data_IF_249659525072
#
_entry.id   IF_249659525072
#
_cell.length_a   1.000
_cell.length_b   1.000
_cell.length_c   1.000
_cell.angle_alpha   90.00
_cell.angle_beta   90.00
_cell.angle_gamma   90.00
#
_symmetry.space_group_name_H-M   'P 1'
#
loop_
_entity.id
_entity.type
_entity.pdbx_description
1 polymer ?
#
# COMPACT_ATOMS: atom_id res chain seq x y z
N UNK A 1 -6.99 -35.87 39.36
CA UNK A 1 -6.35 -36.22 38.34
C UNK A 1 -7.99 -36.63 37.08
N UNK A 2 -7.96 -35.57 36.11
CA UNK A 2 -8.73 -35.20 34.83
C UNK A 2 -7.84 -35.24 34.04
N UNK A 3 -7.92 -36.19 32.88
CA UNK A 3 -6.94 -36.50 32.21
C UNK A 3 -6.81 -35.59 30.74
N UNK A 4 -5.49 -35.54 30.97
CA UNK A 4 -4.73 -35.04 29.36
C UNK A 4 -5.22 -35.19 27.87
N UNK A 5 -6.23 -35.96 27.91
CA UNK A 5 -7.03 -36.60 26.63
C UNK A 5 -7.91 -35.84 25.84
N UNK A 6 -7.11 -34.75 25.07
CA UNK A 6 -8.13 -34.24 23.99
C UNK A 6 -8.37 -32.60 24.48
N UNK A 7 -7.50 -32.14 24.47
CA UNK A 7 -7.61 -30.34 24.20
C UNK A 7 -7.52 -29.95 23.11
N UNK A 8 -8.74 -29.90 22.51
CA UNK A 8 -8.56 -29.08 21.09
C UNK A 8 -7.97 -28.05 20.87
N UNK A 9 -7.38 -26.82 21.76
CA UNK A 9 -6.05 -26.22 21.58
C UNK A 9 -4.82 -26.89 21.02
N UNK A 10 -4.15 -28.03 21.71
CA UNK A 10 -2.75 -28.42 20.93
C UNK A 10 -3.25 -29.03 19.54
N UNK A 11 -4.08 -29.54 19.01
CA UNK A 11 -4.46 -29.21 17.90
C UNK A 11 -4.75 -28.38 16.87
N UNK A 12 -5.27 -27.59 16.97
CA UNK A 12 -5.55 -25.88 16.64
C UNK A 12 -4.29 -25.39 16.29
N UNK A 13 -3.29 -25.18 17.66
CA UNK A 13 -2.13 -24.53 17.71
C UNK A 13 -1.08 -25.63 16.64
N UNK A 14 -1.43 -26.55 16.15
CA UNK A 14 -0.47 -27.37 15.14
C UNK A 14 -0.83 -27.06 13.94
N UNK A 15 -2.17 -26.85 13.60
CA UNK A 15 -2.34 -26.80 12.09
C UNK A 15 -2.43 -24.87 11.98
N UNK A 16 -2.58 -24.42 13.30
CA UNK A 16 -2.01 -22.74 12.74
C UNK A 16 -0.36 -23.00 12.39
N UNK A 17 0.83 -23.40 13.96
CA UNK A 17 1.89 -23.53 13.18
C UNK A 17 1.97 -24.03 11.46
N UNK A 18 1.43 -25.24 11.28
CA UNK A 18 2.09 -25.26 9.75
C UNK A 18 1.68 -24.48 8.75
N UNK A 19 -0.15 -23.61 8.90
CA UNK A 19 0.00 -22.87 7.94
C UNK A 19 1.04 -21.33 8.03
N UNK A 20 1.57 -21.39 9.37
CA UNK A 20 2.80 -20.35 9.05
C UNK A 20 3.80 -20.72 8.02
N UNK A 21 4.42 -21.58 9.00
CA UNK A 21 5.91 -22.78 8.03
C UNK A 21 5.72 -22.49 6.89
N UNK A 22 3.94 -22.87 5.91
CA UNK A 22 4.10 -22.48 4.77
C UNK A 22 3.88 -21.79 3.70
N UNK A 23 3.36 -20.51 4.67
CA UNK A 23 4.03 -19.13 4.42
C UNK A 23 4.81 -18.73 4.13
N UNK A 24 5.88 -18.55 5.48
CA UNK A 24 7.14 -18.35 5.74
C UNK A 24 7.88 -18.98 4.44
N UNK A 25 7.75 -20.50 3.82
CA UNK A 25 8.67 -21.02 3.41
C UNK A 25 8.00 -20.32 1.77
N UNK A 26 6.83 -20.28 1.42
CA UNK A 26 6.47 -19.48 -0.10
C UNK A 26 7.15 -18.07 -0.02
N UNK A 27 7.07 -17.42 0.98
CA UNK A 27 7.82 -16.04 1.02
C UNK A 27 9.22 -16.27 0.72
N UNK A 28 9.87 -17.08 1.55
CA UNK A 28 11.21 -17.22 1.48
C UNK A 28 11.82 -17.84 0.30
N UNK A 29 11.32 -18.48 -0.67
CA UNK A 29 11.18 -19.54 -2.17
C UNK A 29 11.02 -18.53 -3.29
N UNK A 30 9.82 -17.57 -2.91
CA UNK A 30 9.59 -16.31 -3.75
C UNK A 30 10.86 -15.37 -3.86
N UNK A 31 11.48 -15.15 -2.53
CA UNK A 31 12.33 -13.80 -2.53
C UNK A 31 13.73 -14.48 -3.15
N UNK A 32 13.92 -16.21 -3.06
CA UNK A 32 15.24 -16.85 -3.79
C UNK A 32 15.07 -16.59 -5.57
N UNK A 33 13.78 -17.18 -5.83
CA UNK A 33 13.52 -17.00 -7.43
C UNK A 33 13.82 -15.27 -7.74
N UNK A 34 13.30 -14.18 -7.15
CA UNK A 34 13.18 -13.06 -7.43
C UNK A 34 14.92 -12.44 -7.54
N UNK A 35 15.74 -12.74 -5.97
CA UNK A 35 17.13 -12.42 -6.23
C UNK A 35 17.36 -13.02 -7.72
N UNK A 36 17.55 -14.40 -8.05
CA UNK A 36 17.99 -14.94 -8.65
C UNK A 36 17.64 -14.40 -10.33
N UNK A 37 16.43 -13.73 -10.59
CA UNK A 37 15.63 -13.50 -11.64
C UNK A 37 14.67 -14.48 -12.46
N UNK A 38 14.70 -15.67 -11.82
CA UNK A 38 14.03 -16.54 -11.84
C UNK A 38 12.30 -16.09 -11.90
N UNK A 39 11.54 -16.80 -12.81
CA UNK A 39 9.79 -16.96 -12.84
C UNK A 39 9.63 -17.86 -11.72
N UNK A 40 8.78 -17.33 -10.96
CA UNK A 40 8.04 -17.71 -9.48
C UNK A 40 6.46 -17.97 -10.71
N UNK A 41 5.93 -17.58 -11.83
CA UNK A 41 4.42 -17.50 -12.17
C UNK A 41 3.95 -19.05 -12.39
N UNK A 42 4.88 -19.73 -12.50
CA UNK A 42 4.52 -21.37 -12.01
C UNK A 42 4.24 -21.98 -10.71
N UNK A 43 4.72 -21.49 -9.56
CA UNK A 43 5.39 -22.18 -8.66
C UNK A 43 3.67 -21.70 -7.57
N UNK A 44 3.92 -22.52 -6.89
CA UNK A 44 2.46 -23.06 -5.27
C UNK A 44 3.51 -23.38 -4.37
N UNK A 45 2.10 -23.03 -3.12
CA UNK A 45 2.68 -23.70 -1.98
C UNK A 45 0.99 -24.37 -1.71
N UNK A 46 1.19 -26.07 -1.19
CA UNK A 46 0.38 -26.92 -1.44
C UNK A 46 0.08 -27.15 0.26
N UNK A 47 -0.93 -27.45 0.86
CA UNK A 47 -1.13 -27.66 2.38
C UNK A 47 -2.03 -28.94 1.96
N UNK A 48 -1.73 -30.06 3.40
CA UNK A 48 -2.41 -31.09 3.37
C UNK A 48 -2.97 -32.24 2.12
N UNK A 49 -1.67 -32.70 1.25
CA UNK A 49 -1.74 -33.53 0.42
C UNK A 49 -2.35 -34.78 0.81
N UNK A 50 -3.47 -35.63 -0.14
CA UNK A 50 -3.76 -36.76 0.07
C UNK A 50 -2.55 -37.83 0.20
N UNK A 51 -1.32 -37.61 0.25
CA UNK A 51 -0.12 -38.68 0.56
C UNK A 51 0.40 -38.11 1.97
N UNK A 52 -0.16 -37.11 2.39
CA UNK A 52 0.30 -37.25 3.65
C UNK A 52 1.10 -36.53 4.38
N UNK A 53 1.73 -35.18 3.48
CA UNK A 53 2.80 -34.32 3.56
C UNK A 53 1.70 -33.23 3.83
N UNK A 54 2.59 -32.34 4.82
CA UNK A 54 2.05 -31.40 5.52
C UNK A 54 2.11 -30.23 4.80
N UNK A 55 3.23 -29.85 4.04
CA UNK A 55 3.39 -28.92 3.15
C UNK A 55 4.38 -29.15 1.93
N UNK A 56 4.11 -28.99 0.74
CA UNK A 56 4.88 -29.29 -0.87
C UNK A 56 5.19 -27.54 -1.43
N UNK A 57 6.86 -27.28 -1.49
CA UNK A 57 6.53 -25.96 -2.69
C UNK A 57 6.76 -26.81 -3.96
N UNK A 58 6.05 -26.28 -4.85
CA UNK A 58 5.66 -26.55 -6.31
C UNK A 58 5.88 -26.00 -7.36
N UNK A 59 6.48 -26.62 -8.81
CA UNK A 59 6.30 -26.12 -9.86
C UNK A 59 5.85 -26.52 -11.06
N UNK A 60 4.50 -26.38 -11.30
CA UNK A 60 3.84 -27.27 -12.15
C UNK A 60 3.28 -28.77 -11.56
N UNK A 61 4.16 -29.26 -11.69
CA UNK A 61 3.79 -30.52 -11.57
C UNK A 61 5.28 -31.08 -10.24
N UNK A 62 5.86 -30.25 -10.57
CA UNK A 62 7.41 -30.84 -9.90
C UNK A 62 7.40 -30.37 -8.41
N UNK A 63 7.58 -31.01 -7.52
CA UNK A 63 8.28 -30.58 -6.34
C UNK A 63 9.11 -30.57 -5.84
N UNK A 64 9.81 -29.50 -5.30
CA UNK A 64 10.91 -28.85 -5.38
C UNK A 64 11.37 -28.88 -3.72
N UNK A 65 10.26 -28.71 -3.03
CA UNK A 65 10.78 -29.07 -1.65
C UNK A 65 9.41 -29.81 -0.79
N UNK A 66 9.63 -30.70 0.12
CA UNK A 66 8.59 -31.42 0.70
C UNK A 66 8.63 -30.79 2.36
N UNK A 67 7.99 -30.86 3.16
CA UNK A 67 8.06 -30.28 4.48
C UNK A 67 6.76 -31.12 5.44
N UNK A 68 7.02 -32.20 6.31
CA UNK A 68 6.20 -32.23 7.36
C UNK A 68 6.68 -31.16 8.40
N UNK A 69 5.83 -31.17 9.36
CA UNK A 69 5.71 -30.24 10.55
C UNK A 69 5.26 -30.61 11.72
N UNK A 70 5.53 -31.20 12.37
CA UNK A 70 5.61 -32.07 14.15
C UNK A 70 5.28 -30.96 15.41
N UNK A 71 4.40 -30.50 15.65
CA UNK A 71 4.24 -29.79 17.01
C UNK A 71 4.18 -30.61 18.45
N UNK A 72 5.48 -31.77 18.41
CA UNK A 72 5.07 -32.45 19.63
C UNK A 72 5.85 -32.06 20.97
N UNK A 73 5.06 -31.40 21.67
CA UNK A 73 5.80 -30.43 23.04
C UNK A 73 6.75 -31.24 23.88
N UNK A 74 7.11 -32.30 23.92
CA UNK A 74 7.10 -33.36 24.84
C UNK A 74 8.55 -34.33 24.36
N UNK A 75 8.50 -34.21 22.73
CA UNK A 75 8.80 -35.48 22.36
C UNK A 75 10.57 -34.72 21.59
N UNK A 76 11.36 -35.07 22.62
CA UNK A 76 13.07 -34.89 21.95
C UNK A 76 13.92 -35.85 21.29
N UNK A 77 13.32 -36.89 21.71
CA UNK A 77 14.23 -38.19 20.85
C UNK A 77 13.87 -38.67 19.69
N UNK A 78 14.97 -38.93 19.09
CA UNK A 78 15.19 -39.28 17.76
C UNK A 78 13.91 -40.61 17.19
N UNK A 79 13.63 -41.46 18.10
CA UNK A 79 12.19 -42.91 18.12
C UNK A 79 11.14 -41.92 18.16
N UNK A 80 10.88 -40.61 18.41
CA UNK A 80 9.41 -40.12 18.94
C UNK A 80 8.97 -39.66 17.47
N UNK A 81 9.97 -39.31 16.77
CA UNK A 81 9.67 -39.20 14.80
C UNK A 81 10.07 -40.26 13.73
N UNK A 82 9.94 -41.52 14.56
CA UNK A 82 9.92 -42.95 13.76
C UNK A 82 9.13 -42.98 12.68
N UNK A 83 7.33 -42.71 12.63
CA UNK A 83 6.55 -42.08 11.71
C UNK A 83 7.16 -41.60 10.73
N UNK A 84 8.03 -40.15 10.59
CA UNK A 84 8.52 -39.29 9.74
C UNK A 84 9.86 -40.08 8.87
N UNK A 85 10.65 -40.45 9.50
CA UNK A 85 12.02 -41.07 9.35
C UNK A 85 11.87 -42.27 8.45
N UNK A 86 10.55 -42.90 8.42
CA UNK A 86 10.34 -44.33 8.03
C UNK A 86 9.57 -44.15 6.93
N UNK A 87 8.29 -43.21 6.92
CA UNK A 87 6.88 -42.90 6.38
C UNK A 87 7.29 -41.67 5.46
N UNK A 88 8.04 -41.18 5.67
CA UNK A 88 8.00 -39.61 4.07
C UNK A 88 8.02 -40.31 2.98
N UNK A 89 7.25 -39.65 2.16
CA UNK A 89 6.74 -39.48 0.87
C UNK A 89 7.84 -39.52 0.31
N UNK A 90 9.01 -39.53 -0.64
CA UNK A 90 10.01 -39.52 -1.27
C UNK A 90 9.68 -39.05 -2.92
N UNK A 91 8.61 -39.64 -3.47
CA UNK A 91 8.44 -39.81 -4.78
C UNK A 91 7.95 -38.13 -5.05
N UNK A 92 8.57 -38.39 -6.23
CA UNK A 92 9.03 -36.60 -6.90
C UNK A 92 9.73 -35.64 -6.19
N UNK A 93 10.78 -35.91 -5.23
CA UNK A 93 11.25 -34.95 -4.58
C UNK A 93 12.68 -35.40 -4.49
N UNK A 94 13.62 -34.43 -4.51
CA UNK A 94 15.19 -34.73 -4.30
C UNK A 94 15.64 -35.32 -2.87
N UNK A 95 16.42 -36.06 -2.81
CA UNK A 95 16.86 -36.25 -1.20
C UNK A 95 17.26 -35.18 -0.83
N UNK A 96 18.02 -34.25 -1.30
CA UNK A 96 18.25 -32.48 -0.65
C UNK A 96 17.24 -31.75 0.09
N UNK A 97 15.82 -32.08 -0.52
CA UNK A 97 14.93 -31.08 -0.18
C UNK A 97 13.78 -31.68 0.86
N UNK A 98 13.80 -32.84 1.45
CA UNK A 98 13.35 -32.97 2.06
C UNK A 98 13.31 -32.77 3.87
N UNK A 99 12.18 -32.17 4.18
CA UNK A 99 12.31 -31.43 5.72
C UNK A 99 11.19 -31.81 6.35
N UNK A 100 12.01 -31.97 8.03
CA UNK A 100 11.23 -31.89 9.32
C UNK A 100 11.35 -30.92 10.08
N UNK A 101 9.98 -30.25 10.51
CA UNK A 101 9.65 -28.95 10.94
C UNK A 101 9.28 -29.54 12.78
N UNK A 102 10.29 -29.33 13.55
CA UNK A 102 9.38 -29.29 15.07
C UNK A 102 10.24 -28.27 16.26
N UNK A 103 8.98 -28.11 16.90
CA UNK A 103 8.77 -27.36 17.79
C UNK A 103 9.83 -27.14 18.77
N UNK A 104 10.78 -28.41 19.44
CA UNK A 104 12.00 -28.12 19.40
C UNK A 104 13.19 -29.34 18.96
N UNK A 105 14.29 -28.89 20.35
CA UNK A 105 15.14 -29.76 19.49
C UNK A 105 15.08 -31.53 19.75
N UNK A 106 15.72 -32.13 18.60
CA UNK A 106 15.71 -33.60 18.46
C UNK A 106 17.41 -34.09 18.63
N UNK A 107 17.59 -34.81 19.59
CA UNK A 107 18.31 -35.26 20.36
C UNK A 107 19.03 -35.98 19.33
N UNK A 108 20.63 -36.07 18.94
CA UNK A 108 20.67 -37.15 18.17
C UNK A 108 20.32 -37.17 17.00
N UNK A 109 19.52 -36.25 16.25
CA UNK A 109 19.21 -36.47 15.07
C UNK A 109 20.51 -36.71 13.74
N UNK A 110 21.54 -36.00 14.00
CA UNK A 110 22.29 -35.68 13.12
C UNK A 110 23.87 -36.88 13.14
N UNK A 111 23.52 -37.44 14.57
CA UNK A 111 24.13 -38.37 14.65
C UNK A 111 24.46 -39.89 14.17
N UNK A 112 25.73 -40.47 13.95
CA UNK A 112 26.02 -41.70 13.34
C UNK A 112 25.10 -42.54 14.28
N UNK A 113 24.72 -44.09 14.00
CA UNK A 113 24.54 -44.91 14.73
C UNK A 113 25.40 -45.25 15.68
N UNK A 114 26.72 -45.26 15.50
CA UNK A 114 27.90 -45.61 16.33
C UNK A 114 27.76 -44.27 17.39
N UNK A 115 27.65 -43.04 17.21
CA UNK A 115 27.79 -41.90 18.02
C UNK A 115 26.56 -41.60 18.65
N UNK A 116 25.24 -42.08 18.11
CA UNK A 116 24.31 -42.06 18.91
C UNK A 116 24.05 -43.22 19.93
N UNK A 117 24.50 -44.83 19.76
CA UNK A 117 25.07 -45.54 20.96
C UNK A 117 25.81 -45.56 21.80
N UNK A 118 26.68 -44.01 22.34
CA UNK A 118 27.35 -43.32 23.06
C UNK A 118 26.33 -42.48 24.12
N UNK A 119 25.11 -42.00 23.51
CA UNK A 119 24.40 -40.85 24.94
C UNK A 119 24.16 -41.53 25.72
N UNK A 120 24.32 -41.23 26.88
CA UNK A 120 23.78 -41.16 28.17
C UNK A 120 22.79 -41.78 28.42
N UNK A 121 21.88 -41.52 27.72
CA UNK A 121 19.90 -42.77 28.28
C UNK A 121 20.05 -43.37 27.04
N UNK A 122 20.46 -44.01 26.30
CA UNK A 122 20.87 -45.25 25.26
C UNK A 122 19.18 -45.01 24.33
N UNK A 123 18.72 -44.08 24.35
CA UNK A 123 17.61 -43.78 22.87
C UNK A 123 17.93 -44.93 22.32
N UNK A 124 16.68 -45.14 21.72
CA UNK A 124 16.29 -45.88 20.37
C UNK A 124 16.44 -45.22 19.08
N UNK A 125 17.83 -46.13 18.61
CA UNK A 125 18.16 -45.39 17.60
C UNK A 125 17.26 -45.89 16.23
N UNK A 126 16.71 -44.63 15.21
CA UNK A 126 15.75 -45.00 14.27
C UNK A 126 16.43 -44.87 13.04
N UNK A 127 17.10 -45.24 12.02
CA UNK A 127 17.40 -44.97 10.94
C UNK A 127 17.04 -43.91 9.88
N UNK A 128 17.42 -43.47 9.21
CA UNK A 128 17.22 -42.39 8.67
C UNK A 128 17.01 -42.01 7.18
N UNK A 129 16.74 -43.54 6.36
CA UNK A 129 16.84 -44.12 4.86
C UNK A 129 16.13 -42.85 4.10
N UNK A 130 15.22 -42.40 4.57
CA UNK A 130 14.19 -41.21 3.61
C UNK A 130 15.15 -39.98 3.38
N UNK A 131 16.42 -39.98 4.15
CA UNK A 131 17.34 -38.67 4.06
C UNK A 131 16.36 -37.57 4.90
N UNK A 132 15.63 -37.22 5.44
CA UNK A 132 14.98 -36.35 6.28
C UNK A 132 16.01 -35.15 6.88
N UNK A 133 16.07 -33.94 6.89
CA UNK A 133 16.86 -33.24 7.55
C UNK A 133 15.66 -32.68 8.59
N UNK A 134 16.57 -31.93 9.40
CA UNK A 134 15.37 -30.79 10.22
C UNK A 134 15.55 -29.60 9.91
N UNK A 135 14.72 -28.68 9.34
CA UNK A 135 14.96 -27.54 8.83
C UNK A 135 14.97 -26.43 9.63
N UNK A 136 16.31 -25.84 9.13
CA UNK A 136 17.52 -24.83 9.31
C UNK A 136 16.80 -23.20 9.36
N UNK A 137 15.70 -22.84 10.47
CA UNK A 137 15.36 -21.35 10.42
C UNK A 137 16.26 -20.18 10.28
N UNK A 138 15.84 -18.63 10.25
CA UNK A 138 16.92 -17.67 9.97
C UNK A 138 17.71 -17.54 11.18
N UNK A 139 17.13 -17.87 12.47
CA UNK A 139 17.77 -17.67 13.19
C UNK A 139 18.97 -19.18 13.91
N UNK A 140 19.28 -19.89 13.03
CA UNK A 140 20.16 -20.66 13.02
C UNK A 140 19.49 -21.83 13.79
N UNK A 141 18.68 -22.39 14.42
CA UNK A 141 17.61 -23.06 14.86
C UNK A 141 17.15 -24.20 13.86
N UNK A 142 17.50 -25.15 14.30
CA UNK A 142 16.51 -26.44 13.59
C UNK A 142 15.67 -26.90 14.07
N UNK A 143 14.67 -26.00 14.68
CA UNK A 143 13.66 -25.99 15.32
C UNK A 143 13.03 -24.40 15.61
N UNK A 144 11.40 -24.52 15.86
CA UNK A 144 10.99 -23.32 15.94
C UNK A 144 9.46 -23.19 17.09
N UNK A 145 9.89 -22.96 18.47
CA UNK A 145 8.59 -23.30 19.40
C UNK A 145 7.50 -22.63 18.84
N UNK A 146 6.42 -23.45 19.75
CA UNK A 146 5.33 -22.69 19.92
C UNK A 146 5.16 -21.26 20.45
N UNK A 147 4.71 -20.25 20.10
CA UNK A 147 4.32 -19.03 20.37
C UNK A 147 3.31 -18.86 21.35
N UNK A 148 3.32 -18.82 22.63
CA UNK A 148 2.53 -18.43 23.54
C UNK A 148 2.14 -16.90 23.80
N UNK A 149 2.59 -16.08 22.89
CA UNK A 149 2.29 -14.42 22.54
C UNK A 149 1.46 -14.23 21.71
N UNK A 150 1.25 -12.80 20.81
CA UNK A 150 0.34 -12.81 19.74
C UNK A 150 1.14 -12.60 18.21
N UNK A 151 2.86 -12.86 18.88
CA UNK A 151 3.40 -12.94 17.51
C UNK A 151 4.61 -13.95 17.76
N UNK A 152 4.34 -15.10 16.85
CA UNK A 152 4.99 -16.05 16.60
C UNK A 152 7.00 -15.66 15.92
N UNK A 153 8.09 -16.79 16.38
CA UNK A 153 9.46 -16.32 15.37
C UNK A 153 8.60 -16.94 14.13
N UNK A 154 8.21 -17.22 13.45
CA UNK A 154 7.88 -17.27 12.43
C UNK A 154 7.05 -16.16 11.72
N UNK A 155 6.12 -15.38 12.52
CA UNK A 155 5.92 -14.34 12.44
C UNK A 155 7.03 -13.34 11.94
N UNK A 156 8.00 -13.26 12.63
CA UNK A 156 9.10 -12.22 13.05
C UNK A 156 9.64 -12.69 11.28
N UNK A 157 9.89 -13.85 10.96
CA UNK A 157 10.76 -14.58 10.15
C UNK A 157 9.67 -13.81 8.85
N UNK A 158 8.48 -14.22 8.70
CA UNK A 158 7.63 -14.25 7.39
C UNK A 158 7.71 -12.31 7.69
N UNK A 159 7.56 -11.76 8.11
CA UNK A 159 7.91 -9.90 8.05
C UNK A 159 9.26 -9.83 7.66
N UNK A 160 10.31 -9.71 7.95
CA UNK A 160 11.53 -10.32 7.46
C UNK A 160 11.68 -10.53 5.70
N UNK A 161 10.82 -11.36 5.56
CA UNK A 161 11.09 -11.96 4.03
C UNK A 161 10.05 -11.08 3.32
N UNK A 162 8.95 -10.64 3.64
CA UNK A 162 8.05 -9.50 3.35
C UNK A 162 9.01 -8.17 3.13
N UNK A 163 9.65 -8.08 3.76
CA UNK A 163 10.13 -6.54 3.94
C UNK A 163 11.40 -6.44 2.70
N UNK A 164 12.16 -7.94 2.58
CA UNK A 164 13.16 -7.83 1.72
C UNK A 164 12.35 -8.06 0.21
N UNK A 165 11.18 -8.56 -0.15
CA UNK A 165 10.37 -8.35 -1.44
C UNK A 165 10.04 -7.00 -1.24
N UNK A 166 9.82 -6.15 -0.04
CA UNK A 166 9.59 -4.92 -0.89
C UNK A 166 10.07 -4.35 -1.13
N UNK A 167 11.58 -4.06 -0.35
CA UNK A 167 13.19 -3.50 -0.75
C UNK A 167 13.05 -3.35 -2.66
N UNK A 168 12.94 -4.70 -3.09
CA UNK A 168 13.10 -5.29 -4.37
C UNK A 168 11.87 -4.52 -5.20
N UNK A 169 10.72 -4.13 -4.70
CA UNK A 169 9.67 -4.08 -5.33
C UNK A 169 8.98 -2.63 -4.96
N UNK A 170 8.53 -2.30 -4.04
CA UNK A 170 7.93 -0.86 -3.76
C UNK A 170 8.74 -0.28 -2.47
N UNK A 171 10.05 0.30 -3.00
CA UNK A 171 10.69 0.33 -1.96
C UNK A 171 10.17 1.99 -0.37
N UNK A 172 9.57 2.46 -1.27
CA UNK A 172 8.21 3.28 -0.55
C UNK A 172 7.76 2.43 1.07
N UNK A 173 7.22 1.47 1.15
CA UNK A 173 6.35 0.62 1.80
C UNK A 173 7.35 -0.69 2.86
N UNK A 174 8.88 -0.47 2.03
CA UNK A 174 9.69 -1.30 3.15
C UNK A 174 10.10 -1.45 4.92
N UNK A 175 9.88 0.09 5.30
CA UNK A 175 10.05 0.56 6.36
C UNK A 175 8.33 0.80 6.99
N UNK A 176 6.99 0.36 6.38
CA UNK A 176 5.95 0.79 7.12
C UNK A 176 5.77 -0.73 7.57
N UNK A 177 5.70 -0.62 9.33
CA UNK A 177 5.50 -1.23 9.69
C UNK A 177 3.88 -2.10 9.82
N UNK A 178 3.28 -1.46 9.92
CA UNK A 178 1.41 -1.32 9.73
C UNK A 178 1.58 -2.20 8.63
N UNK A 179 2.21 -1.56 7.52
CA UNK A 179 2.25 -2.66 6.05
C UNK A 179 2.66 -3.95 5.79
N UNK A 180 3.18 -4.05 6.89
CA UNK A 180 4.06 -5.31 6.42
C UNK A 180 3.16 -6.57 7.67
N UNK A 181 2.70 -5.81 9.21
CA UNK A 181 2.08 -6.48 9.75
C UNK A 181 0.18 -6.30 8.92
N UNK A 182 -0.06 -6.24 8.32
CA UNK A 182 -1.46 -5.82 7.32
C UNK A 182 -1.12 -7.11 6.35
N UNK A 183 0.10 -7.30 5.73
CA UNK A 183 0.07 -7.90 4.89
C UNK A 183 0.31 -9.42 4.86
N UNK A 184 0.92 -9.85 6.51
CA UNK A 184 1.15 -10.64 6.69
C UNK A 184 -0.39 -11.25 7.03
N UNK A 185 -1.28 -10.45 7.83
CA UNK A 185 -2.50 -11.20 8.13
C UNK A 185 -3.64 -11.04 6.80
N UNK A 186 -3.16 -10.55 5.95
CA UNK A 186 -3.61 -10.71 4.32
C UNK A 186 -3.45 -11.92 4.04
N UNK A 187 -2.12 -12.74 4.22
CA UNK A 187 -1.52 -13.79 3.81
C UNK A 187 -2.17 -14.99 4.53
N UNK A 188 -2.19 -14.61 6.05
CA UNK A 188 -3.10 -15.54 6.48
C UNK A 188 -4.31 -15.74 6.19
N UNK A 189 -4.82 -14.75 6.33
CA UNK A 189 -6.16 -14.64 5.81
C UNK A 189 -6.76 -15.65 4.32
N UNK A 190 -5.85 -15.31 3.02
CA UNK A 190 -5.79 -15.98 2.01
C UNK A 190 -5.98 -17.55 2.14
N UNK A 191 -4.92 -17.44 3.45
CA UNK A 191 -4.51 -19.47 3.76
C UNK A 191 -6.03 -20.05 4.59
N UNK A 192 -6.56 -18.81 5.88
CA UNK A 192 -8.06 -19.56 5.62
C UNK A 192 -8.53 -19.82 4.74
N UNK A 193 -8.79 -19.18 3.94
CA UNK A 193 -10.23 -18.88 2.61
C UNK A 193 -9.59 -20.22 2.25
N UNK A 194 -8.70 -20.66 1.52
CA UNK A 194 -8.24 -21.99 0.69
C UNK A 194 -8.56 -22.96 1.05
N UNK A 195 -7.74 -22.64 2.77
CA UNK A 195 -8.66 -24.12 3.31
C UNK A 195 -10.09 -23.88 3.38
N UNK A 196 -10.42 -23.36 4.26
CA UNK A 196 -12.24 -23.73 3.52
C UNK A 196 -12.65 -24.01 2.30
N UNK A 197 -12.14 -23.43 1.02
CA UNK A 197 -12.51 -23.64 -0.51
C UNK A 197 -12.20 -25.16 -0.12
N UNK A 198 -10.90 -25.55 -0.04
CA UNK A 198 -11.13 -26.95 -0.13
C UNK A 198 -11.69 -28.28 0.63
N UNK A 199 -12.08 -27.69 2.36
CA UNK A 199 -12.83 -28.91 2.86
C UNK A 199 -14.18 -28.19 2.31
N UNK A 200 -14.78 -27.14 1.76
CA UNK A 200 -15.89 -27.02 0.85
C UNK A 200 -15.92 -28.17 -0.49
N UNK A 201 -15.29 -28.13 -1.08
CA UNK A 201 -15.03 -29.12 -2.15
C UNK A 201 -15.06 -30.65 -2.42
N UNK A 202 -14.79 -31.15 -0.86
CA UNK A 202 -14.56 -32.02 -0.46
C UNK A 202 -13.03 -32.95 -0.81
N UNK A 203 -13.16 -34.06 -0.22
CA UNK A 203 -11.94 -35.02 0.93
C UNK A 203 -11.06 -35.00 -0.27
N UNK A 204 -10.67 -34.60 -1.43
CA UNK A 204 -9.56 -34.57 -2.77
C UNK A 204 -8.85 -33.03 -2.85
N UNK A 205 -9.69 -32.45 -2.32
CA UNK A 205 -9.22 -30.37 -2.82
C UNK A 205 -8.09 -30.51 -1.71
N UNK A 206 -6.74 -30.48 -2.09
CA UNK A 206 -5.79 -29.36 -1.10
C UNK A 206 -5.72 -27.84 -1.22
N UNK A 207 -5.56 -27.56 -0.07
CA UNK A 207 -5.46 -25.83 -0.31
C UNK A 207 -4.12 -26.00 -1.09
N UNK A 208 -4.24 -24.83 -1.96
CA UNK A 208 -3.33 -24.12 -3.20
C UNK A 208 -3.29 -22.56 -2.98
N UNK A 209 -1.66 -22.05 -2.75
CA UNK A 209 -1.52 -20.53 -2.61
C UNK A 209 -0.80 -20.59 -3.83
N UNK A 210 -0.84 -19.82 -5.01
CA UNK A 210 -0.20 -19.33 -6.08
C UNK A 210 0.97 -18.05 -5.52
N UNK A 211 2.57 -18.24 -5.72
CA UNK A 211 2.74 -17.32 -5.72
C UNK A 211 3.05 -15.59 -6.00
N UNK A 212 1.96 -15.81 -7.77
CA UNK A 212 1.70 -14.72 -8.20
C UNK A 212 0.80 -13.92 -6.76
N UNK A 213 -0.15 -14.64 -6.61
CA UNK A 213 -1.10 -14.09 -5.48
C UNK A 213 -0.22 -13.73 -4.25
N UNK A 214 0.35 -14.53 -3.68
CA UNK A 214 1.59 -14.19 -2.61
C UNK A 214 2.32 -12.53 -3.05
N UNK A 215 2.82 -12.52 -4.08
CA UNK A 215 3.53 -11.23 -4.85
C UNK A 215 2.64 -10.52 -4.42
N UNK A 216 1.12 -10.20 -5.54
CA UNK A 216 0.50 -9.20 -5.36
C UNK A 216 -0.18 -8.54 -4.04
N UNK A 217 -0.42 -9.54 -3.27
CA UNK A 217 -0.75 -9.17 -2.01
C UNK A 217 0.25 -8.31 -1.21
N UNK A 218 1.92 -8.87 -1.69
CA UNK A 218 2.93 -8.21 -0.87
C UNK A 218 3.31 -6.54 -1.53
N UNK A 219 3.05 -6.76 -2.65
CA UNK A 219 3.44 -5.43 -3.51
C UNK A 219 2.42 -4.68 -3.67
N UNK A 220 1.59 -4.80 -3.43
CA UNK A 220 -0.27 -3.72 -3.21
C UNK A 220 0.65 -2.45 -2.48
N UNK A 221 -0.19 -1.13 -3.30
CA UNK A 221 0.15 -0.07 -2.67
C UNK A 221 -1.25 0.03 -2.65
N UNK A 222 -2.59 -0.57 -3.01
CA UNK A 222 -3.82 0.01 -2.82
C UNK A 222 -4.16 0.65 -2.07
N UNK A 223 -4.06 -0.66 -0.87
CA UNK A 223 -4.23 0.14 0.79
C UNK A 223 -4.04 1.24 1.33
N UNK A 224 -2.39 1.36 0.71
CA UNK A 224 -1.95 2.63 1.58
C UNK A 224 -2.30 4.00 0.61
N UNK A 225 -2.80 3.88 -0.94
CA UNK A 225 -3.43 5.10 -1.30
C UNK A 225 -4.40 5.62 -0.75
N UNK A 226 -5.52 4.08 -0.52
CA UNK A 226 -6.97 4.51 0.52
C UNK A 226 -6.64 5.10 1.35
N UNK A 227 -6.41 4.54 1.91
CA UNK A 227 -5.98 5.24 3.76
C UNK A 227 -5.05 6.52 3.15
N UNK A 228 -3.82 6.88 2.26
CA UNK A 228 -3.87 8.36 2.24
C UNK A 228 -5.51 9.49 1.79
N UNK A 229 -6.21 8.51 1.18
CA UNK A 229 -7.68 9.69 0.97
C UNK A 229 -8.10 9.53 2.12
N UNK A 230 -8.64 8.26 2.99
CA UNK A 230 -8.87 8.59 4.32
C UNK A 230 -8.63 9.63 5.17
N UNK A 231 -7.35 9.87 5.02
CA UNK A 231 -6.52 10.63 6.29
C UNK A 231 -6.65 12.06 5.67
N UNK A 232 -6.93 12.22 4.23
CA UNK A 232 -6.60 13.51 3.88
C UNK A 232 -8.70 13.68 4.30
N UNK A 233 -9.02 12.81 3.55
CA UNK A 233 -11.03 13.55 4.28
C UNK A 233 -10.86 14.21 5.83
N UNK A 234 -10.29 12.91 6.20
CA UNK A 234 -10.41 13.48 7.77
C UNK A 234 -9.83 14.66 8.39
N UNK A 235 -8.43 14.95 7.39
CA UNK A 235 -7.88 16.24 8.16
C UNK A 235 -8.71 17.64 7.83
N UNK A 236 -9.11 16.95 6.39
CA UNK A 236 -10.04 18.39 5.58
C UNK A 236 -11.05 18.52 6.28
N UNK A 237 -12.17 17.38 7.20
CA UNK A 237 -13.25 17.99 7.58
C UNK A 237 -13.08 18.55 9.24
N UNK A 238 -11.66 17.50 9.45
CA UNK A 238 -11.08 18.34 11.05
C UNK A 238 -10.75 19.96 10.84
N UNK A 239 -9.90 20.53 9.83
CA UNK A 239 -9.85 21.89 9.66
C UNK A 239 -10.64 22.64 9.14
N UNK A 240 -11.56 22.18 8.28
CA UNK A 240 -12.94 22.87 8.32
C UNK A 240 -13.47 22.96 9.41
N UNK A 241 -13.97 22.23 10.41
CA UNK A 241 -14.59 22.24 11.66
C UNK A 241 -14.33 23.05 13.05
N UNK A 242 -13.20 23.07 12.99
CA UNK A 242 -11.89 23.81 13.29
C UNK A 242 -12.19 25.71 13.21
N UNK A 243 -12.59 25.53 11.57
CA UNK A 243 -13.02 27.13 11.19
C UNK A 243 -14.18 27.49 11.34
N UNK A 244 -15.19 26.43 11.29
CA UNK A 244 -16.63 26.83 11.12
C UNK A 244 -16.95 27.19 12.51
N UNK A 245 -17.51 28.57 12.18
CA UNK A 245 -18.41 29.40 13.13
C UNK A 245 -19.93 29.59 13.16
N UNK A 246 -20.82 28.51 12.50
CA UNK A 246 -21.99 28.26 12.28
C UNK A 246 -22.29 29.81 10.63
N UNK A 247 -21.83 30.51 10.72
CA UNK A 247 -22.02 31.39 9.40
C UNK A 247 -21.82 30.62 8.02
N UNK A 248 -21.60 29.90 7.81
CA UNK A 248 -21.35 28.94 6.32
C UNK A 248 -22.14 28.31 6.13
N UNK A 249 -22.81 28.16 4.74
CA UNK A 249 -23.19 27.03 4.30
C UNK A 249 -22.50 25.85 4.55
N UNK A 250 -22.56 24.66 4.93
CA UNK A 250 -21.61 23.47 4.76
C UNK A 250 -21.75 22.33 3.65
N UNK A 251 -23.22 22.63 2.78
CA UNK A 251 -23.51 21.84 2.04
C UNK A 251 -22.29 21.64 0.97
N UNK A 252 -21.78 22.35 0.45
CA UNK A 252 -21.10 22.37 -0.41
C UNK A 252 -19.51 21.31 0.33
N UNK A 253 -19.52 21.61 1.22
CA UNK A 253 -18.16 20.40 2.45
C UNK A 253 -18.09 19.40 2.28
N UNK A 254 -20.13 19.15 2.85
CA UNK A 254 -20.65 17.73 2.78
C UNK A 254 -20.31 17.17 1.26
N UNK A 255 -20.60 18.04 0.30
CA UNK A 255 -20.48 17.42 -1.01
C UNK A 255 -19.15 16.93 -1.34
N UNK A 256 -18.33 17.81 -1.23
CA UNK A 256 -16.63 17.85 -1.12
C UNK A 256 -16.38 16.28 -0.30
N UNK A 257 -16.88 16.03 1.00
CA UNK A 257 -16.65 15.02 1.81
C UNK A 257 -17.49 13.72 0.97
N UNK A 258 -18.22 14.23 0.68
CA UNK A 258 -19.22 12.92 0.39
C UNK A 258 -18.79 12.45 -1.74
N UNK A 259 -17.77 12.99 -2.25
CA UNK A 259 -17.19 12.62 -2.75
C UNK A 259 -16.77 11.22 -3.27
N UNK A 260 -16.71 10.12 -4.34
CA UNK A 260 -15.53 9.17 -4.26
C UNK A 260 -14.11 9.19 -3.92
N UNK A 261 -13.63 8.02 -3.55
CA UNK A 261 -12.11 8.55 -3.63
C UNK A 261 -11.72 8.96 -4.50
N UNK A 262 -11.60 8.54 -5.57
CA UNK A 262 -10.96 8.79 -6.96
C UNK A 262 -10.96 10.62 -7.24
N UNK A 263 -12.71 11.11 -6.90
CA UNK A 263 -13.13 12.08 -7.26
C UNK A 263 -12.45 13.42 -5.99
N UNK A 264 -12.56 12.92 -5.00
CA UNK A 264 -11.71 13.33 -3.85
C UNK A 264 -10.37 13.58 -4.23
N UNK A 265 -9.95 12.42 -4.86
CA UNK A 265 -8.42 12.76 -4.88
C UNK A 265 -8.03 13.65 -6.26
N UNK A 266 -8.46 13.66 -7.24
CA UNK A 266 -8.90 14.50 -8.60
C UNK A 266 -8.39 15.89 -8.39
N UNK A 267 -10.02 16.14 -7.01
CA UNK A 267 -10.37 17.61 -6.84
C UNK A 267 -9.05 18.05 -5.37
N UNK A 268 -8.83 17.15 -5.03
CA UNK A 268 -7.47 17.46 -3.59
C UNK A 268 -6.46 17.83 -4.51
N UNK A 269 -5.90 16.71 -5.90
CA UNK A 269 -4.75 17.96 -7.05
C UNK A 269 -5.16 18.91 -7.48
N UNK A 270 -6.42 19.42 -7.79
CA UNK A 270 -6.54 20.41 -8.81
C UNK A 270 -6.88 21.38 -7.74
N UNK A 271 -7.13 21.39 -6.48
CA UNK A 271 -6.80 22.52 -5.71
C UNK A 271 -5.58 22.57 -5.12
N UNK A 272 -4.45 22.08 -5.34
CA UNK A 272 -3.16 22.20 -4.90
C UNK A 272 -2.42 22.11 -6.11
N UNK A 273 -1.98 22.97 -7.35
CA UNK A 273 -1.35 23.18 -8.31
C UNK A 273 0.00 23.09 -7.76
N UNK A 274 0.60 23.99 -6.90
CA UNK A 274 2.11 23.71 -7.36
C UNK A 274 2.71 22.92 -6.48
N UNK A 275 2.25 21.99 -5.91
CA UNK A 275 2.71 20.70 -5.54
C UNK A 275 3.37 19.60 -6.40
N UNK A 276 4.33 18.66 -6.29
CA UNK A 276 4.47 17.69 -7.21
C UNK A 276 3.67 16.46 -6.57
N UNK A 277 2.81 15.99 -7.29
CA UNK A 277 1.65 15.56 -7.20
C UNK A 277 2.01 14.14 -7.14
N UNK A 278 2.76 13.74 -7.96
CA UNK A 278 3.54 12.21 -8.92
C UNK A 278 4.26 11.62 -7.20
N UNK A 279 5.25 12.56 -6.68
CA UNK A 279 6.09 12.33 -5.54
C UNK A 279 5.35 11.68 -4.28
N UNK A 280 3.92 12.62 -4.22
CA UNK A 280 2.91 12.02 -3.23
C UNK A 280 2.34 10.94 -3.45
N UNK A 281 1.86 10.87 -4.89
CA UNK A 281 1.42 9.33 -5.11
C UNK A 281 2.35 8.03 -4.93
N UNK A 282 3.18 8.56 -5.33
CA UNK A 282 4.51 6.86 -5.17
C UNK A 282 4.61 6.95 -3.88
N UNK A 283 4.31 7.69 -2.52
CA UNK A 283 4.47 8.28 -1.62
C UNK A 283 3.14 7.37 -0.35
N UNK A 284 2.13 7.28 -1.42
CA UNK A 284 0.90 7.13 -0.58
C UNK A 284 0.97 8.60 0.49
N UNK A 285 1.22 9.50 0.42
CA UNK A 285 1.13 10.87 0.71
C UNK A 285 0.77 11.63 0.50
N UNK A 286 -0.46 11.58 -0.04
CA UNK A 286 -1.51 13.09 -0.91
C UNK A 286 -2.55 13.64 0.74
N UNK A 287 -2.60 13.14 1.54
CA UNK A 287 -2.79 13.81 2.88
C UNK A 287 -1.76 14.93 3.21
N UNK A 288 -0.75 15.19 3.26
CA UNK A 288 -0.01 16.30 3.27
C UNK A 288 -0.54 17.22 2.22
N UNK A 289 -1.00 17.23 1.51
CA UNK A 289 -1.61 18.27 0.51
C UNK A 289 -2.78 19.23 1.28
N UNK A 290 -3.18 18.52 2.56
CA UNK A 290 -4.05 19.04 3.63
C UNK A 290 -3.51 20.14 4.70
N UNK A 291 -3.55 21.07 4.22
CA UNK A 291 -2.41 21.88 5.28
C UNK A 291 -3.51 22.95 5.94
N UNK A 292 -3.96 23.44 7.51
CA UNK A 292 -4.53 23.91 8.13
C UNK A 292 -5.01 25.41 7.50
N UNK A 293 -3.76 25.85 7.47
CA UNK A 293 -3.87 27.72 6.77
C UNK A 293 -4.64 27.59 5.50
N UNK A 294 -4.48 27.01 4.58
CA UNK A 294 -5.36 26.66 3.43
C UNK A 294 -6.63 26.98 3.67
N UNK A 295 -7.06 25.73 4.59
CA UNK A 295 -8.39 25.60 4.72
C UNK A 295 -9.69 26.68 5.68
N UNK A 296 -8.45 27.44 6.56
CA UNK A 296 -9.08 28.56 7.34
C UNK A 296 -9.00 29.79 6.51
N UNK A 297 -7.85 30.01 5.77
CA UNK A 297 -7.69 31.64 5.07
C UNK A 297 -8.27 31.81 3.85
N UNK A 298 -7.98 30.43 2.85
CA UNK A 298 -8.36 30.53 1.87
C UNK A 298 -9.84 30.22 1.89
N UNK A 299 -9.87 28.55 2.01
CA UNK A 299 -11.33 27.85 1.58
C UNK A 299 -12.57 28.38 2.30
N UNK A 300 -12.42 28.45 3.70
CA UNK A 300 -13.30 29.27 4.78
C UNK A 300 -14.08 30.59 4.44
N UNK A 301 -13.18 31.44 4.36
CA UNK A 301 -13.36 33.19 3.70
C UNK A 301 -13.95 32.85 2.45
N UNK A 302 -13.07 32.22 1.18
CA UNK A 302 -14.03 32.06 -0.14
C UNK A 302 -15.79 31.36 0.07
N UNK A 303 -15.57 30.54 1.21
CA UNK A 303 -17.45 29.56 0.87
C UNK A 303 -18.21 30.86 1.52
N UNK A 304 -17.80 31.37 2.98
CA UNK A 304 -18.39 32.41 3.41
C UNK A 304 -18.76 33.53 2.60
N UNK A 305 -17.89 34.13 1.66
CA UNK A 305 -18.55 35.36 0.66
C UNK A 305 -19.41 35.01 -0.59
N UNK A 306 -18.89 33.58 -0.83
CA UNK A 306 -19.21 33.07 -2.66
C UNK A 306 -21.12 33.18 -2.36
N UNK A 307 -21.44 32.70 -3.88
CA UNK A 307 -22.84 32.88 -4.14
C UNK A 307 -22.79 31.67 -4.61
N UNK A 308 -23.72 30.50 -4.13
CA UNK A 308 -23.30 28.80 -4.73
C UNK A 308 -24.26 29.02 -5.67
N UNK A 309 -25.41 29.75 -6.58
CA UNK A 309 -25.28 29.52 -7.66
C UNK A 309 -24.69 29.94 -8.82
N UNK A 310 -22.86 30.87 -8.42
CA UNK A 310 -22.25 31.12 -9.51
C UNK A 310 -20.51 30.52 -9.16
N UNK A 311 -20.62 29.41 -8.16
CA UNK A 311 -19.67 28.87 -8.11
C UNK A 311 -19.86 27.23 -8.81
N UNK A 312 -18.78 26.53 -9.89
CA UNK A 312 -18.63 25.25 -10.27
C UNK A 312 -17.39 24.44 -9.24
N UNK A 313 -18.30 23.18 -8.75
CA UNK A 313 -16.99 22.73 -8.17
C UNK A 313 -16.07 21.74 -8.99
N UNK A 314 -16.85 21.24 -10.07
CA UNK A 314 -15.75 19.92 -10.72
C UNK A 314 -14.72 21.08 -11.47
N UNK A 315 -14.72 22.39 -11.65
CA UNK A 315 -13.41 22.96 -12.14
C UNK A 315 -12.49 24.52 -11.11
N UNK A 316 -13.31 24.30 -9.88
CA UNK A 316 -13.41 24.74 -9.03
C UNK A 316 -13.71 26.55 -9.23
N UNK A 317 -14.31 26.62 -10.29
CA UNK A 317 -14.67 28.34 -10.92
C UNK A 317 -15.70 28.74 -10.44
N UNK A 318 -15.76 30.34 -10.49
CA UNK A 318 -16.47 31.26 -9.74
C UNK A 318 -16.53 31.96 -10.66
N UNK A 319 -17.45 32.89 -11.20
CA UNK A 319 -17.93 33.82 -11.77
C UNK A 319 -18.92 35.02 -11.30
N UNK A 320 -18.20 36.15 -11.16
CA UNK A 320 -18.65 37.53 -10.80
C UNK A 320 -19.75 37.85 -12.01
N UNK A 321 -20.24 39.24 -11.52
CA UNK A 321 -20.94 39.93 -13.00
C UNK A 321 -19.63 40.12 -14.12
N UNK A 322 -18.39 40.64 -13.42
CA UNK A 322 -17.14 40.95 -14.14
C UNK A 322 -15.66 40.49 -14.21
N UNK A 323 -15.84 39.30 -13.35
CA UNK A 323 -14.16 38.95 -13.27
C UNK A 323 -14.70 37.16 -13.13
N UNK A 324 -13.65 36.44 -12.97
CA UNK A 324 -13.67 35.03 -12.68
C UNK A 324 -12.56 34.83 -11.90
N UNK A 325 -13.02 33.58 -10.61
CA UNK A 325 -11.89 33.47 -10.01
C UNK A 325 -11.84 31.62 -10.35
N UNK A 326 -10.63 31.31 -10.08
CA UNK A 326 -10.42 29.54 -9.92
C UNK A 326 -9.83 29.97 -8.36
N UNK A 327 -10.40 28.80 -7.41
CA UNK A 327 -10.17 28.72 -6.61
C UNK A 327 -8.78 27.57 -6.22
N UNK A 328 -7.78 27.71 -5.84
CA UNK A 328 -6.45 27.00 -5.12
C UNK A 328 -6.27 27.13 -3.68
N UNK A 329 -5.71 26.29 -3.49
CA UNK A 329 -4.95 26.20 -2.00
C UNK A 329 -3.30 26.65 -1.81
N UNK A 330 -2.56 27.27 -2.96
CA UNK A 330 -1.66 27.46 -3.28
C UNK A 330 -1.26 28.94 -1.48
N UNK A 331 -0.16 28.16 -1.04
CA UNK A 331 0.32 28.70 0.47
C UNK A 331 1.48 29.32 0.70
N UNK A 332 2.27 29.46 -0.45
CA UNK A 332 3.59 29.89 -0.79
C UNK A 332 3.74 31.34 -1.25
N UNK A 333 4.98 31.81 -0.25
CA UNK A 333 5.45 33.05 -0.06
C UNK A 333 5.43 33.67 -1.64
N UNK A 334 5.24 34.81 -1.26
CA UNK A 334 5.12 35.83 -2.55
C UNK A 334 6.34 35.95 -3.31
N UNK A 335 7.64 35.61 -2.86
CA UNK A 335 9.27 35.46 -3.19
C UNK A 335 9.20 34.16 -4.54
N UNK A 336 8.01 33.42 -3.78
CA UNK A 336 8.17 31.78 -4.34
C UNK A 336 7.06 31.76 -5.91
N UNK A 337 6.92 32.88 -6.48
CA UNK A 337 5.52 33.13 -7.21
C UNK A 337 5.94 32.58 -8.54
N UNK A 338 7.68 32.75 -8.91
CA UNK A 338 7.95 32.09 -10.13
C UNK A 338 8.26 30.49 -10.62
N UNK A 339 8.43 30.06 -8.58
CA UNK A 339 8.52 28.97 -8.39
C UNK A 339 7.10 28.05 -8.94
N UNK A 340 5.77 28.70 -8.04
CA UNK A 340 4.88 27.95 -8.02
C UNK A 340 4.05 27.99 -9.71
N UNK A 341 4.53 29.42 -10.55
CA UNK A 341 4.38 29.42 -11.48
C UNK A 341 4.75 28.39 -12.51
N UNK A 342 6.29 27.94 -12.04
CA UNK A 342 7.33 26.65 -12.85
C UNK A 342 6.46 25.11 -12.60
N UNK A 343 6.00 25.20 -11.11
CA UNK A 343 5.50 23.60 -11.00
C UNK A 343 4.22 23.83 -11.75
N UNK A 344 2.59 24.85 -11.90
CA UNK A 344 1.78 24.68 -11.97
C UNK A 344 1.75 24.75 -13.47
N UNK A 345 2.61 24.78 -14.45
CA UNK A 345 3.26 25.03 -15.77
C UNK A 345 3.36 23.39 -16.15
N UNK A 346 3.95 22.59 -15.29
CA UNK A 346 3.77 20.99 -15.33
C UNK A 346 2.57 20.65 -15.50
N UNK A 347 1.14 20.93 -14.93
CA UNK A 347 0.41 20.71 -15.05
C UNK A 347 -0.48 21.12 -16.12
N UNK A 348 -0.53 20.25 -17.15
CA UNK A 348 -1.28 20.79 -18.44
C UNK A 348 -2.62 20.77 -18.53
N UNK A 349 -3.22 19.77 -17.84
CA UNK A 349 -4.81 20.07 -17.05
C UNK A 349 -5.37 20.42 -16.22
N UNK A 350 -4.53 21.45 -15.36
CA UNK A 350 -5.06 22.64 -14.42
C UNK A 350 -4.82 24.19 -15.60
N UNK A 351 -4.37 24.00 -16.55
CA UNK A 351 -3.82 25.52 -16.98
C UNK A 351 -5.28 25.17 -18.04
N UNK A 352 -5.14 24.43 -18.59
CA UNK A 352 -6.55 24.07 -20.05
C UNK A 352 -7.81 24.13 -19.18
N UNK A 353 -8.12 24.17 -18.01
CA UNK A 353 -9.32 23.85 -17.24
C UNK A 353 -9.30 25.98 -16.69
N UNK A 354 -8.21 26.51 -16.38
CA UNK A 354 -8.19 27.96 -16.02
C UNK A 354 -8.08 28.79 -17.51
N UNK A 355 -8.47 28.58 -18.66
CA UNK A 355 -8.51 29.26 -19.92
C UNK A 355 -9.31 30.64 -19.71
N UNK A 356 -10.57 30.78 -19.03
CA UNK A 356 -11.46 31.68 -18.85
C UNK A 356 -11.21 32.49 -17.35
N UNK A 357 -9.73 32.23 -16.91
CA UNK A 357 -10.16 32.62 -15.40
C UNK A 357 -9.03 33.77 -15.55
N UNK A 358 -10.02 35.43 -15.00
CA UNK A 358 -8.90 36.09 -14.40
C UNK A 358 -8.05 35.86 -13.18
N UNK A 359 -8.56 35.81 -12.37
CA UNK A 359 -7.60 35.48 -11.05
C UNK A 359 -7.66 33.49 -10.40
N UNK A 360 -6.47 33.90 -9.96
CA UNK A 360 -5.89 32.22 -9.18
C UNK A 360 -6.11 32.88 -7.76
N UNK A 361 -6.83 32.40 -7.17
CA UNK A 361 -6.81 32.49 -5.59
C UNK A 361 -5.81 31.76 -5.02
N UNK A 362 -5.25 32.68 -3.79
CA UNK A 362 -4.07 31.74 -3.11
C UNK A 362 -3.34 33.06 -1.39
N UNK A 363 -2.88 32.26 -1.34
CA UNK A 363 -2.64 32.95 0.44
C UNK A 363 -1.94 34.09 0.57
N UNK A 364 -0.88 34.52 -0.40
CA UNK A 364 0.34 35.33 -0.17
C UNK A 364 0.69 36.12 -1.87
N UNK A 365 0.17 36.15 -2.63
CA UNK A 365 0.68 36.49 -3.96
C UNK A 365 -0.52 37.60 -4.61
N UNK A 366 -0.05 38.74 -4.90
CA UNK A 366 -0.78 39.20 -5.33
C UNK A 366 -0.44 40.61 -6.32
N UNK A 367 -1.04 40.97 -7.65
CA UNK A 367 -0.74 41.88 -8.59
C UNK A 367 0.03 40.98 -9.78
N UNK A 368 0.66 39.71 -9.45
CA UNK A 368 1.42 39.25 -10.32
C UNK A 368 0.75 38.19 -11.37
N UNK A 369 1.11 38.65 -12.78
CA UNK A 369 0.25 38.14 -14.21
C UNK A 369 1.20 36.43 -14.00
N UNK A 370 0.33 35.90 -14.17
CA UNK A 370 0.73 34.16 -14.51
C UNK A 370 1.88 33.74 -16.17
N UNK A 371 1.04 34.97 -16.84
CA UNK A 371 1.78 34.77 -18.28
C UNK A 371 2.38 35.92 -18.38
N UNK A 372 3.72 36.35 -18.79
CA UNK A 372 4.77 37.22 -19.47
C UNK A 372 3.75 37.52 -20.55
N UNK A 373 3.14 39.23 -21.13
CA UNK A 373 3.62 39.67 -22.30
C UNK A 373 4.28 39.96 -22.47
N UNK A 374 5.21 38.98 -23.73
CA UNK A 374 6.38 39.60 -24.90
C UNK A 374 5.77 41.14 -25.46
N UNK A 375 6.69 41.66 -25.25
CA UNK A 375 6.31 43.20 -26.31
C UNK A 375 6.09 42.58 -27.70
N UNK A 376 5.35 42.74 -28.36
CA UNK A 376 5.55 42.63 -29.91
C UNK A 376 6.27 43.88 -30.22
N UNK A 377 7.25 43.27 -31.06
CA UNK A 377 8.43 44.11 -31.68
C UNK A 377 7.06 44.88 -32.72
N UNK A 378 7.85 46.27 -33.36
CA UNK A 378 6.68 46.96 -33.95
C UNK A 378 6.79 46.13 -35.53
N UNK A 379 7.74 45.29 -35.28
CA UNK A 379 7.48 44.76 -37.01
C UNK A 379 6.32 43.27 -36.91
N UNK A 380 6.34 43.20 -35.29
CA UNK A 380 4.94 42.29 -35.11
C UNK A 380 4.06 42.81 -35.36
N UNK A 381 3.69 44.44 -34.56
CA UNK A 381 2.65 45.17 -34.55
C UNK A 381 2.62 45.75 -36.67
N UNK A 382 3.18 45.30 -37.30
CA UNK A 382 2.77 45.77 -38.83
C UNK A 382 2.51 44.16 -39.34
N UNK A 383 3.14 43.49 -38.77
CA UNK A 383 2.79 41.88 -39.22
C UNK A 383 0.84 41.68 -38.77
N UNK A 384 1.04 42.01 -37.80
CA UNK A 384 -0.60 41.80 -36.98
C UNK A 384 -1.46 43.29 -37.87
N UNK A 385 -1.38 44.27 -38.12
CA UNK A 385 -2.11 45.32 -38.98
C UNK A 385 -2.09 44.66 -40.27
N UNK A 386 -1.37 44.17 -40.84
CA UNK A 386 -1.77 43.56 -42.00
C UNK A 386 -1.93 42.08 -42.17
N UNK A 387 -2.84 41.53 -40.79
CA UNK A 387 -3.38 39.90 -41.19
C UNK A 387 -2.42 39.17 -41.59
N UNK A 388 -1.08 39.28 -41.35
CA UNK A 388 -0.04 38.12 -41.68
C UNK A 388 0.38 37.42 -40.22
N UNK A 389 0.12 37.56 -39.39
CA UNK A 389 -0.36 37.19 -38.29
C UNK A 389 -1.38 37.23 -38.02
N UNK A 390 -2.09 36.14 -37.34
CA UNK A 390 -3.91 35.81 -37.82
C UNK A 390 -3.90 36.88 -37.17
N UNK A 391 -5.62 37.38 -36.66
CA UNK A 391 -6.19 38.40 -35.78
C UNK A 391 -5.35 37.89 -34.19
N UNK A 392 -5.74 38.52 -33.08
CA UNK A 392 -5.27 38.57 -32.31
C UNK A 392 -6.07 37.28 -30.96
N UNK A 393 -6.80 36.28 -31.55
CA UNK A 393 -7.33 35.44 -31.78
C UNK A 393 -7.03 34.22 -31.55
N UNK A 394 -5.61 34.21 -31.53
CA UNK A 394 -4.82 33.17 -31.84
C UNK A 394 -3.64 32.68 -30.64
N UNK A 395 -4.40 33.71 -29.82
CA UNK A 395 -3.82 33.26 -27.94
C UNK A 395 -4.38 32.18 -27.57
N UNK A 396 -4.10 31.15 -27.80
CA UNK A 396 -5.05 29.57 -26.76
C UNK A 396 -4.54 29.77 -25.26
N UNK A 397 -4.51 30.74 -24.85
CA UNK A 397 -4.92 30.95 -23.48
C UNK A 397 -5.16 32.69 -22.71
N UNK A 398 -6.02 32.70 -22.27
CA UNK A 398 -6.64 33.52 -21.24
C UNK A 398 -4.82 34.01 -20.72
N UNK A 399 -4.79 35.43 -21.87
CA UNK A 399 -3.54 36.56 -21.67
C UNK A 399 -3.55 37.09 -19.88
N UNK A 400 -4.56 37.29 -19.54
CA UNK A 400 -5.21 38.12 -17.92
C UNK A 400 -4.69 37.06 -16.93
N UNK A 401 -4.48 35.76 -16.69
CA UNK A 401 -4.61 35.08 -15.78
C UNK A 401 -3.48 36.00 -14.56
N UNK A 402 -4.00 36.36 -13.50
CA UNK A 402 -3.23 36.85 -12.21
C UNK A 402 -3.69 36.77 -10.84
N UNK A 403 -2.41 36.42 -10.14
CA UNK A 403 -2.83 36.17 -8.67
C UNK A 403 -3.28 36.81 -7.76
N UNK A 404 -4.38 36.43 -7.23
CA UNK A 404 -5.08 37.57 -6.26
C UNK A 404 -4.97 36.91 -4.64
N UNK A 405 -4.30 37.23 -3.55
CA UNK A 405 -4.64 36.73 -2.51
C UNK A 405 -5.82 36.65 -1.64
N UNK A 406 -5.87 35.75 -0.71
CA UNK A 406 -7.13 35.85 -0.14
C UNK A 406 -8.23 36.76 0.30
N UNK A 407 -6.95 38.51 0.78
CA UNK A 407 -7.94 39.09 1.55
C UNK A 407 -8.50 40.19 0.32
N UNK A 408 -8.21 39.61 -0.77
CA UNK A 408 -8.34 40.76 -1.89
C UNK A 408 -9.58 39.91 -2.70
N UNK A 409 -9.78 38.70 -2.25
CA UNK A 409 -10.32 37.65 -2.95
C UNK A 409 -11.81 37.60 -2.28
N UNK A 410 -12.15 37.99 -0.29
CA UNK A 410 -12.61 38.53 0.09
C UNK A 410 -13.18 39.58 -0.45
N UNK A 411 -12.15 40.65 -0.68
CA UNK A 411 -13.02 42.41 -0.90
C UNK A 411 -14.15 41.86 -2.24
N UNK A 412 -13.49 41.25 -3.55
CA UNK A 412 -14.23 41.24 -4.23
C UNK A 412 -15.40 40.20 -4.57
N UNK A 413 -15.31 39.23 -3.43
CA UNK A 413 -17.06 38.45 -3.24
C UNK A 413 -17.54 39.53 -2.64
N UNK A 414 -17.42 40.22 -1.67
CA UNK A 414 -18.53 40.91 -1.21
C UNK A 414 -19.36 41.99 -1.70
N UNK A 415 -18.64 42.83 -2.67
CA UNK A 415 -18.67 43.25 -3.58
C UNK A 415 -19.68 42.73 -4.84
N UNK A 416 -19.54 41.54 -5.06
CA UNK A 416 -20.84 40.88 -5.91
C UNK A 416 -21.69 40.78 -4.96
N UNK A 417 -21.39 40.30 -3.38
CA UNK A 417 -22.71 40.17 -2.67
C UNK A 417 -23.52 41.46 -2.65
N UNK A 418 -23.32 42.39 -2.55
CA UNK A 418 -23.92 43.62 -2.64
C UNK A 418 -24.34 44.36 -4.22
N UNK A 419 -23.78 43.67 -5.18
CA UNK A 419 -24.16 44.27 -6.68
C UNK A 419 -25.47 43.32 -7.50
N UNK A 420 -26.27 42.72 -6.11
CA UNK A 420 -27.54 42.26 -6.72
C UNK A 420 -28.41 42.92 -6.13
N UNK A 421 -28.24 44.05 -5.04
CA UNK A 421 -29.29 45.05 -4.43
C UNK A 421 -29.40 46.17 -5.56
#
# INVERSE_FOLDING_TARGET
MAGEKNNATSSWSGYNHQGQVGIFLALKELNMLIQNDEDFRGYSVQFEKEDGEDIDIVKGIEVISRHQVKAKKNKKNLNDYKDVLTGFKEDGVEENSRYLHTICDVIGFELSEEEFKELPYKPKFIPNDKNVKLYEYPDGCKYCDLSNVSESKIDSFCKEEIKSLLIAHSPSLKDDDEHIKETLFELKNLLCTKIREAHEAGGSANPVILFPEIYNIVTSTEKRERQSIRRAKGLFSLYWNESFDNDVDNTIINEILNLADDDFKNLLIDMHPDNSISKLQDLNNLDNLIDRGSIKYILYNFFRWYKKEKFILNNLYYQTNQESFRLSMIHQPKAAAGEVKNDIMKNIGFIRASFNTDYLINMNIEGKKFFEVQPIDEEGKEKLKSGLLGKEKDNIFSINLEYIDYEKTVLKLREDQNSDE
#
